data_IF_961466120904
#
_entry.id   IF_961466120904
#
_cell.length_a   1.000
_cell.length_b   1.000
_cell.length_c   1.000
_cell.angle_alpha   90.00
_cell.angle_beta   90.00
_cell.angle_gamma   90.00
#
_symmetry.space_group_name_H-M   'P 1'
#
loop_
_entity.id
_entity.type
_entity.pdbx_description
1 polymer ?
#
# COMPACT_ATOMS: atom_id res chain seq x y z
N UNK A 1 -4.35 9.84 -21.12
CA UNK A 1 -2.96 10.22 -20.59
C UNK A 1 -1.43 9.51 -21.00
N UNK A 2 -1.62 8.54 -21.88
CA UNK A 2 -0.59 7.87 -22.72
C UNK A 2 -0.24 9.21 -23.88
N UNK A 3 -1.07 9.78 -24.51
CA UNK A 3 -0.51 11.10 -25.56
C UNK A 3 0.44 11.56 -24.78
N UNK A 4 -0.43 12.18 -23.49
CA UNK A 4 0.64 13.27 -23.13
C UNK A 4 1.91 13.18 -22.78
N UNK A 5 1.90 11.47 -21.85
CA UNK A 5 3.03 11.09 -21.50
C UNK A 5 3.91 11.04 -22.78
N UNK A 6 3.83 10.54 -23.80
CA UNK A 6 4.59 10.54 -25.26
C UNK A 6 5.23 11.89 -25.86
N UNK A 7 4.22 12.96 -25.26
CA UNK A 7 4.51 14.03 -26.16
C UNK A 7 5.37 14.94 -24.92
N UNK A 8 5.06 14.14 -23.65
CA UNK A 8 6.18 14.88 -22.75
C UNK A 8 7.81 14.09 -22.83
N UNK A 9 7.91 12.44 -23.23
CA UNK A 9 8.84 12.12 -23.52
C UNK A 9 9.64 12.91 -24.75
N UNK A 10 8.66 12.81 -25.54
CA UNK A 10 9.70 13.34 -27.20
C UNK A 10 10.23 14.79 -27.06
N UNK A 11 9.61 15.60 -25.91
CA UNK A 11 9.73 17.09 -25.51
C UNK A 11 9.03 17.91 -26.13
N UNK A 12 8.28 17.22 -26.74
CA UNK A 12 6.91 18.42 -27.14
C UNK A 12 5.99 19.44 -26.45
N UNK A 13 6.05 18.33 -25.44
CA UNK A 13 5.74 19.07 -23.75
C UNK A 13 6.62 19.35 -22.85
N UNK A 14 6.70 20.76 -22.50
CA UNK A 14 7.61 20.67 -21.64
C UNK A 14 7.31 21.14 -20.13
N UNK A 15 6.11 21.83 -20.07
CA UNK A 15 5.99 21.09 -18.47
C UNK A 15 4.34 20.91 -18.65
N UNK A 16 4.85 19.60 -17.36
CA UNK A 16 3.18 18.42 -17.10
C UNK A 16 3.20 19.00 -14.99
N UNK A 17 1.36 19.61 -15.55
CA UNK A 17 1.19 19.39 -13.94
C UNK A 17 0.34 18.34 -13.29
N UNK A 18 0.70 17.85 -12.51
CA UNK A 18 0.06 16.12 -12.15
C UNK A 18 -0.19 16.43 -10.87
N UNK A 19 -1.40 15.39 -10.18
CA UNK A 19 -1.95 15.42 -9.21
C UNK A 19 -0.95 14.15 -8.52
N UNK A 20 -1.14 13.79 -7.29
CA UNK A 20 -0.50 12.91 -6.43
C UNK A 20 0.02 11.54 -7.14
N UNK A 21 -1.39 11.10 -7.56
CA UNK A 21 -1.48 9.62 -8.29
C UNK A 21 -0.63 9.23 -9.54
N UNK A 22 -0.63 10.63 -10.51
CA UNK A 22 -0.17 10.49 -11.01
C UNK A 22 1.36 10.74 -11.23
N UNK A 23 1.79 11.43 -10.09
CA UNK A 23 3.37 11.33 -9.47
C UNK A 23 4.26 10.03 -8.88
N UNK A 24 3.27 9.27 -8.31
CA UNK A 24 3.43 8.22 -8.32
C UNK A 24 3.67 6.62 -9.13
N UNK A 25 2.68 7.11 -10.34
CA UNK A 25 2.22 5.69 -10.89
C UNK A 25 2.96 6.02 -12.38
N UNK A 26 4.07 6.66 -13.00
CA UNK A 26 4.55 7.11 -14.11
C UNK A 26 6.18 7.07 -14.31
N UNK A 27 6.85 6.29 -15.17
CA UNK A 27 8.05 7.03 -15.19
C UNK A 27 8.31 7.89 -16.12
N UNK A 28 8.57 9.12 -15.85
CA UNK A 28 8.60 10.39 -16.43
C UNK A 28 9.34 11.40 -15.25
N UNK A 29 10.50 10.87 -15.59
CA UNK A 29 11.92 12.01 -15.06
C UNK A 29 11.95 13.17 -15.93
N UNK A 30 11.80 14.30 -14.98
CA UNK A 30 12.32 15.52 -15.26
C UNK A 30 13.27 15.94 -14.69
N UNK A 31 13.92 17.28 -15.37
CA UNK A 31 15.40 18.31 -14.71
C UNK A 31 15.14 18.94 -13.35
N UNK A 32 13.45 19.37 -13.20
CA UNK A 32 12.76 19.84 -12.05
C UNK A 32 11.56 19.58 -11.44
N UNK A 33 11.48 18.46 -10.63
CA UNK A 33 9.82 18.57 -9.88
C UNK A 33 9.84 20.09 -8.91
N UNK A 34 8.55 20.26 -8.96
CA UNK A 34 8.01 21.60 -8.12
C UNK A 34 6.28 21.34 -7.73
N UNK A 35 6.82 21.22 -6.29
CA UNK A 35 5.60 21.09 -5.60
C UNK A 35 4.79 22.61 -4.87
N UNK A 36 3.90 22.88 -5.28
CA UNK A 36 3.22 23.95 -5.49
C UNK A 36 2.36 24.16 -3.84
N UNK A 37 2.94 23.26 -2.93
CA UNK A 37 2.23 22.87 -1.30
C UNK A 37 2.64 21.87 -0.99
N UNK A 38 2.88 21.93 0.63
CA UNK A 38 3.28 20.80 0.73
C UNK A 38 2.39 19.61 1.37
N UNK A 39 1.21 19.72 0.90
CA UNK A 39 -0.55 19.34 1.03
C UNK A 39 -0.64 18.29 0.19
N UNK A 40 -1.37 17.01 0.47
CA UNK A 40 -1.56 16.19 -0.34
C UNK A 40 -3.41 15.79 0.61
N UNK A 41 -4.28 17.02 -0.49
CA UNK A 41 -5.66 16.98 0.54
C UNK A 41 -5.62 18.00 1.75
N UNK A 42 -5.92 16.90 2.72
CA UNK A 42 -5.84 17.30 4.01
C UNK A 42 -4.55 17.06 4.63
N UNK A 43 -3.96 16.08 4.03
CA UNK A 43 -3.05 15.65 4.70
C UNK A 43 -1.32 16.22 4.53
N UNK A 44 -0.90 16.75 5.50
CA UNK A 44 1.20 17.07 5.03
C UNK A 44 1.59 15.94 4.43
N UNK A 45 2.28 16.30 3.69
CA UNK A 45 3.36 15.33 2.74
C UNK A 45 4.09 14.73 3.56
N UNK A 46 4.46 13.60 3.38
CA UNK A 46 5.45 12.23 4.48
C UNK A 46 6.38 12.53 3.57
N UNK A 47 7.46 12.22 4.31
CA UNK A 47 8.85 11.99 3.56
C UNK A 47 9.32 11.09 2.68
N UNK A 48 8.44 9.80 2.82
CA UNK A 48 8.29 9.00 1.98
C UNK A 48 7.98 9.35 0.49
N UNK A 49 6.78 9.72 0.36
CA UNK A 49 5.98 10.52 -0.56
C UNK A 49 6.77 11.68 -1.06
N UNK A 50 7.26 12.45 -0.25
CA UNK A 50 7.62 13.38 -0.90
C UNK A 50 9.11 12.99 -1.74
N UNK A 51 9.72 12.15 -1.20
CA UNK A 51 10.92 11.52 -1.36
C UNK A 51 10.89 10.88 -2.98
N UNK A 52 9.70 9.94 -3.39
CA UNK A 52 8.98 9.59 -3.98
C UNK A 52 8.89 9.85 -5.56
N UNK A 53 8.23 11.51 -5.18
CA UNK A 53 8.48 12.53 -6.14
C UNK A 53 9.07 13.21 -6.49
N UNK A 54 9.85 13.83 -5.32
CA UNK A 54 11.27 14.62 -5.44
C UNK A 54 12.66 13.54 -6.70
N UNK A 55 12.45 12.15 -6.21
CA UNK A 55 13.70 11.35 -6.92
C UNK A 55 12.88 11.10 -8.37
N UNK A 56 11.96 12.05 -9.22
CA UNK A 56 11.94 12.30 -10.00
C UNK A 56 12.79 13.29 -10.83
N UNK A 57 13.26 14.21 -10.28
CA UNK A 57 14.30 15.49 -10.73
C UNK A 57 15.48 14.83 -10.88
N UNK A 58 15.73 14.99 -11.92
CA UNK A 58 17.31 14.50 -13.28
C UNK A 58 16.81 13.25 -13.91
N UNK A 59 16.93 13.87 -15.51
CA UNK A 59 17.42 12.85 -16.17
C UNK A 59 18.28 12.13 -16.56
N UNK A 60 18.50 10.71 -16.03
CA UNK A 60 19.66 9.92 -16.43
C UNK A 60 20.42 10.02 -17.40
N UNK A 61 21.76 10.14 -17.62
CA UNK A 61 22.59 10.40 -18.69
C UNK A 61 22.57 12.38 -19.77
N UNK A 62 21.03 12.83 -19.06
CA UNK A 62 20.95 13.80 -20.26
C UNK A 62 21.49 15.02 -18.91
N UNK A 63 21.09 15.27 -17.98
CA UNK A 63 20.98 16.46 -16.96
C UNK A 63 22.27 15.87 -15.73
N UNK A 64 23.06 17.19 -16.01
CA UNK A 64 24.11 17.32 -14.69
C UNK A 64 23.41 17.04 -13.40
N UNK A 65 22.43 17.71 -12.78
CA UNK A 65 21.74 17.45 -11.46
C UNK A 65 20.31 17.75 -11.73
N UNK A 66 19.71 16.66 -10.89
CA UNK A 66 18.08 17.06 -10.74
C UNK A 66 17.73 18.03 -9.62
N UNK A 67 17.21 19.23 -9.78
CA UNK A 67 16.10 20.17 -8.84
C UNK A 67 14.67 19.97 -8.03
N UNK A 68 15.04 19.27 -6.78
CA UNK A 68 13.20 19.54 -6.26
C UNK A 68 12.99 20.93 -5.38
N UNK A 69 11.89 21.40 -5.55
CA UNK A 69 11.41 22.62 -5.06
C UNK A 69 10.32 22.51 -4.32
N UNK A 70 9.75 22.94 -3.17
CA UNK A 70 8.86 22.76 -2.64
C UNK A 70 8.75 24.77 -2.61
N UNK A 71 7.47 24.77 -2.96
CA UNK A 71 7.11 26.04 -2.24
C UNK A 71 5.97 25.87 -0.97
N UNK A 72 6.58 26.70 0.07
CA UNK A 72 5.46 26.75 1.18
C UNK A 72 5.53 27.99 2.23
N UNK A 73 4.80 27.57 2.79
CA UNK A 73 4.69 29.44 3.86
C UNK A 73 5.57 29.47 5.06
N UNK A 74 5.78 30.30 5.76
CA UNK A 74 6.75 30.85 6.38
C UNK A 74 6.36 29.81 8.09
N UNK A 75 4.75 29.67 8.26
CA UNK A 75 4.93 28.80 9.42
C UNK A 75 5.09 27.18 9.27
N UNK A 76 5.25 26.78 7.95
CA UNK A 76 5.59 25.65 7.86
C UNK A 76 6.45 25.18 7.35
N UNK A 77 7.76 26.25 7.75
CA UNK A 77 9.53 26.03 7.29
C UNK A 77 9.66 24.67 8.76
N UNK A 78 9.54 24.94 9.34
CA UNK A 78 9.75 24.00 10.73
C UNK A 78 9.52 22.61 10.21
N UNK A 79 8.42 22.42 9.68
CA UNK A 79 8.00 21.18 9.63
C UNK A 79 8.48 20.68 8.36
N UNK A 80 8.46 21.15 7.57
CA UNK A 80 8.95 20.80 6.01
C UNK A 80 10.97 20.63 6.23
N UNK A 81 11.58 21.20 7.23
CA UNK A 81 12.80 21.05 7.69
C UNK A 81 12.74 19.68 8.31
N UNK A 82 11.86 19.23 9.16
CA UNK A 82 11.82 17.86 9.39
C UNK A 82 11.65 16.61 8.52
N UNK A 83 10.44 17.77 7.08
CA UNK A 83 10.27 16.48 6.15
C UNK A 83 11.46 15.91 5.48
N UNK A 84 12.18 16.77 5.46
CA UNK A 84 13.51 17.27 4.19
C UNK A 84 14.76 15.80 4.71
N UNK A 85 14.43 16.24 6.28
CA UNK A 85 15.65 15.26 6.70
C UNK A 85 15.12 13.95 7.46
N UNK A 86 13.65 14.08 7.51
CA UNK A 86 13.16 12.38 7.74
C UNK A 86 13.98 11.25 6.51
N UNK A 87 13.94 9.69 7.52
CA UNK A 87 13.95 8.98 6.95
C UNK A 87 13.05 8.41 6.32
N UNK A 88 12.78 7.15 5.69
CA UNK A 88 12.07 6.58 4.98
C UNK A 88 11.49 5.68 6.39
N UNK A 89 9.86 5.95 6.68
CA UNK A 89 9.45 4.78 8.20
C UNK A 89 9.35 3.71 7.61
N UNK A 90 9.46 2.67 8.72
CA UNK A 90 9.92 1.47 8.60
C UNK A 90 8.35 0.64 8.03
N UNK A 91 8.58 -0.08 6.99
CA UNK A 91 7.21 -0.44 6.19
C UNK A 91 6.41 -1.20 7.41
N UNK A 92 4.93 -1.16 7.50
CA UNK A 92 3.90 -1.81 8.59
C UNK A 92 3.38 -2.68 7.64
N UNK A 93 3.13 -4.28 8.28
CA UNK A 93 2.01 -4.84 7.45
C UNK A 93 0.70 -4.44 7.41
N UNK A 94 -0.10 -4.48 5.79
CA UNK A 94 -1.09 -3.85 6.75
C UNK A 94 -2.54 -5.10 6.41
N UNK A 95 -2.20 -6.28 7.13
CA UNK A 95 -3.13 -7.36 7.85
C UNK A 95 -2.85 -7.06 9.35
N UNK A 96 -2.25 -6.13 9.95
CA UNK A 96 -3.06 -5.62 11.55
C UNK A 96 -4.32 -5.38 11.73
N UNK A 97 -4.80 -5.34 12.49
CA UNK A 97 -6.37 -5.89 12.78
C UNK A 97 -6.91 -4.38 12.31
N UNK A 98 -6.30 -3.48 12.45
CA UNK A 98 -6.78 -1.83 12.38
C UNK A 98 -7.46 -1.23 11.19
N UNK A 99 -6.87 -2.14 10.02
CA UNK A 99 -7.26 -2.37 8.33
C UNK A 99 -7.89 -3.43 8.15
N UNK A 100 -8.67 -4.23 8.67
CA UNK A 100 -9.72 -5.56 8.24
C UNK A 100 -8.84 -6.11 7.23
N UNK A 101 -7.06 -6.08 6.73
CA UNK A 101 -6.48 -6.81 6.27
C UNK A 101 -6.63 -8.27 6.31
N UNK A 102 -6.39 -8.66 7.63
CA UNK A 102 -6.64 -10.10 8.21
C UNK A 102 -7.52 -10.81 7.63
N UNK A 103 -8.67 -10.26 7.37
CA UNK A 103 -10.27 -10.61 7.20
C UNK A 103 -10.34 -10.99 5.85
N UNK A 104 -9.70 -9.68 5.00
CA UNK A 104 -9.35 -10.89 3.73
C UNK A 104 -8.80 -11.63 3.07
N UNK A 105 -7.28 -11.56 3.96
CA UNK A 105 -6.51 -12.55 3.34
C UNK A 105 -7.04 -13.52 3.87
N UNK A 106 -7.73 -14.18 5.08
CA UNK A 106 -8.42 -15.52 5.38
C UNK A 106 -9.35 -15.78 4.36
N UNK A 107 -10.01 -15.06 3.94
CA UNK A 107 -11.54 -15.24 3.22
C UNK A 107 -10.73 -15.70 2.09
N UNK A 108 -9.89 -14.89 1.69
CA UNK A 108 -8.82 -15.00 -0.29
C UNK A 108 -8.13 -16.38 0.39
N UNK A 109 -7.87 -16.92 1.09
CA UNK A 109 -6.79 -18.08 0.84
C UNK A 109 -7.88 -19.77 1.13
N UNK A 110 -8.71 -19.32 2.28
CA UNK A 110 -9.51 -20.24 2.24
C UNK A 110 -10.60 -20.54 1.18
N UNK A 111 -11.21 -19.38 0.77
CA UNK A 111 -12.15 -19.97 -0.61
C UNK A 111 -10.72 -20.18 -2.16
N UNK A 112 -9.84 -19.81 -2.15
CA UNK A 112 -8.99 -20.38 -2.75
C UNK A 112 -8.43 -22.06 -2.54
N UNK A 113 -8.79 -22.64 -1.54
CA UNK A 113 -8.45 -23.78 -1.05
C UNK A 113 -6.96 -24.12 -0.27
N UNK A 114 -6.34 -23.13 -0.10
CA UNK A 114 -4.87 -23.36 0.52
C UNK A 114 -4.76 -23.28 1.90
N UNK A 115 -5.88 -22.79 2.65
CA UNK A 115 -6.19 -23.17 4.09
C UNK A 115 -7.37 -23.34 4.38
N UNK A 116 -7.26 -24.65 4.74
CA UNK A 116 -8.51 -25.40 4.95
C UNK A 116 -8.67 -26.34 6.51
N UNK A 117 -7.58 -26.31 7.31
CA UNK A 117 -7.51 -26.38 8.57
C UNK A 117 -6.63 -25.20 9.56
N UNK A 118 -6.90 -25.68 10.56
CA UNK A 118 -6.09 -24.79 12.02
C UNK A 118 -4.62 -24.86 11.28
N UNK A 119 -3.81 -25.95 11.07
CA UNK A 119 -2.75 -25.96 11.05
C UNK A 119 -2.19 -25.56 9.92
N UNK A 120 -2.47 -25.23 8.90
CA UNK A 120 -2.60 -24.35 7.86
C UNK A 120 -2.95 -23.05 8.14
N UNK A 121 -3.55 -22.32 9.15
CA UNK A 121 -3.98 -20.88 9.69
C UNK A 121 -2.32 -20.94 10.34
N UNK A 122 -1.91 -22.00 10.61
CA UNK A 122 -0.81 -21.53 11.73
C UNK A 122 0.55 -21.52 10.47
N UNK A 123 0.62 -22.50 9.63
CA UNK A 123 1.51 -22.19 8.74
C UNK A 123 1.51 -21.09 7.29
N UNK A 124 0.28 -20.81 6.98
CA UNK A 124 0.12 -18.99 6.58
C UNK A 124 0.14 -18.02 7.10
N UNK A 125 -0.03 -17.88 8.60
CA UNK A 125 0.73 -16.83 9.10
C UNK A 125 2.24 -16.77 9.20
N UNK A 126 2.99 -17.82 9.69
CA UNK A 126 3.96 -17.75 9.57
C UNK A 126 4.68 -17.22 8.56
N UNK A 127 4.27 -17.45 7.21
CA UNK A 127 4.66 -16.27 5.83
C UNK A 127 4.25 -14.93 6.16
N UNK A 128 3.73 -14.23 6.93
CA UNK A 128 3.40 -13.14 6.37
C UNK A 128 4.47 -12.08 7.17
N UNK A 129 4.12 -10.95 6.41
CA UNK A 129 5.07 -9.90 7.49
C UNK A 129 4.78 -9.08 8.67
N UNK A 130 3.26 -9.66 8.95
CA UNK A 130 2.99 -9.44 10.06
C UNK A 130 3.85 -10.27 11.28
N UNK A 131 4.13 -11.46 10.92
CA UNK A 131 4.18 -12.50 11.91
C UNK A 131 6.16 -12.41 12.16
N UNK A 132 6.85 -11.34 10.87
CA UNK A 132 8.24 -11.30 10.89
C UNK A 132 8.20 -9.61 11.85
N UNK A 133 6.78 -9.29 12.53
CA UNK A 133 6.92 -7.94 13.46
C UNK A 133 6.40 -7.90 14.48
N UNK A 134 5.71 -9.07 15.35
CA UNK A 134 4.78 -9.36 16.20
C UNK A 134 4.76 -10.89 16.50
N UNK A 135 4.75 -11.09 17.86
CA UNK A 135 4.74 -12.39 18.54
C UNK A 135 3.80 -13.28 17.60
N UNK A 136 3.99 -14.64 17.55
CA UNK A 136 3.10 -15.65 16.40
C UNK A 136 1.86 -15.59 17.18
N UNK A 137 2.10 -15.50 18.56
CA UNK A 137 0.61 -16.03 19.28
C UNK A 137 -0.41 -14.99 18.68
N UNK A 138 0.04 -13.64 19.20
CA UNK A 138 -0.86 -12.42 18.30
C UNK A 138 -1.78 -12.48 16.84
N UNK A 139 -0.19 -12.81 16.07
CA UNK A 139 -0.89 -12.83 14.69
C UNK A 139 -1.69 -14.44 14.54
N UNK A 140 -1.53 -15.17 15.26
CA UNK A 140 -2.88 -16.40 15.21
C UNK A 140 -4.14 -15.73 15.86
N UNK A 141 -4.12 -15.50 16.89
CA UNK A 141 -5.03 -14.95 17.59
C UNK A 141 -6.03 -13.84 16.26
N UNK A 142 -5.61 -13.15 15.81
CA UNK A 142 -5.78 -11.82 15.02
C UNK A 142 -6.96 -13.08 13.69
N UNK A 143 -5.79 -14.21 13.33
CA UNK A 143 -6.39 -14.66 12.21
C UNK A 143 -7.30 -15.32 12.30
N UNK A 144 -7.57 -16.03 13.68
CA UNK A 144 -8.31 -17.21 14.32
C UNK A 144 -9.65 -16.14 14.28
N UNK A 145 -9.29 -14.89 14.85
CA UNK A 145 -10.94 -13.74 15.40
C UNK A 145 -11.37 -13.42 13.96
N UNK A 146 -10.25 -12.99 12.66
CA UNK A 146 -10.84 -13.10 11.64
C UNK A 146 -12.03 -14.07 10.97
N UNK A 147 -11.11 -15.56 11.00
CA UNK A 147 -11.96 -16.66 11.09
C UNK A 147 -13.24 -16.87 11.51
N UNK A 148 -13.17 -16.30 12.66
CA UNK A 148 -14.84 -16.56 13.37
C UNK A 148 -15.63 -15.51 12.99
N UNK A 149 -14.97 -14.52 12.57
CA UNK A 149 -16.20 -13.38 12.24
C UNK A 149 -16.29 -13.42 10.59
N UNK A 150 -15.32 -14.95 9.87
CA UNK A 150 -16.24 -14.78 8.41
C UNK A 150 -17.46 -15.91 8.75
N UNK A 151 -16.76 -16.96 9.31
CA UNK A 151 -17.96 -18.04 9.92
C UNK A 151 -19.33 -17.23 10.50
N UNK A 152 -19.10 -16.52 11.84
CA UNK A 152 -20.09 -15.62 11.77
C UNK A 152 -21.28 -15.00 10.91
N UNK A 153 -20.69 -14.05 10.44
CA UNK A 153 -20.88 -13.62 9.07
C UNK A 153 -21.45 -14.06 7.51
N UNK A 154 -21.46 -16.07 7.94
CA UNK A 154 -22.04 -16.75 6.68
C UNK A 154 -20.74 -16.57 5.67
N UNK A 155 -19.67 -16.12 5.61
CA UNK A 155 -19.00 -15.70 4.32
C UNK A 155 -17.97 -17.60 4.43
N UNK A 156 -17.76 -17.65 5.40
CA UNK A 156 -16.88 -19.69 5.93
C UNK A 156 -17.65 -20.00 6.67
N UNK A 157 -17.07 -21.49 6.28
CA UNK A 157 -18.24 -22.29 7.04
C UNK A 157 -16.97 -23.43 7.52
N UNK A 158 -17.47 -23.94 9.08
CA UNK A 158 -16.60 -25.00 9.83
C UNK A 158 -17.51 -26.10 9.70
N UNK A 159 -17.40 -27.91 8.96
CA UNK A 159 -17.60 -28.65 9.17
C UNK A 159 -16.92 -29.72 10.62
N UNK A 160 -17.26 -29.75 11.24
CA UNK A 160 -17.61 -30.77 12.09
C UNK A 160 -16.87 -32.16 12.16
N UNK A 161 -17.07 -32.88 11.19
CA UNK A 161 -16.87 -34.24 10.40
C UNK A 161 -15.28 -34.14 9.91
N UNK A 162 -15.41 -33.33 8.80
CA UNK A 162 -14.09 -33.37 8.25
C UNK A 162 -13.00 -32.21 8.77
N UNK A 163 -13.48 -31.74 10.09
CA UNK A 163 -12.40 -30.48 10.95
C UNK A 163 -12.08 -29.73 9.43
N UNK A 164 -12.28 -29.49 8.25
CA UNK A 164 -12.04 -28.15 6.92
C UNK A 164 -13.03 -26.96 7.35
N UNK A 165 -11.90 -26.41 7.05
CA UNK A 165 -13.17 -24.68 6.41
C UNK A 165 -13.54 -25.02 4.96
N UNK A 166 -14.85 -24.10 4.87
CA UNK A 166 -15.39 -24.72 3.30
C UNK A 166 -16.00 -22.89 3.07
N UNK A 167 -16.14 -22.62 1.82
CA UNK A 167 -16.57 -21.40 1.87
C UNK A 167 -18.28 -21.50 1.12
N UNK A 168 -18.84 -20.25 1.62
CA UNK A 168 -20.02 -20.77 1.64
C UNK A 168 -20.55 -19.66 -0.06
N UNK A 169 -21.79 -19.69 -0.68
CA UNK A 169 -22.10 -19.06 -1.79
C UNK A 169 -22.10 -17.62 -1.77
N UNK A 170 -22.42 -17.40 -0.15
CA UNK A 170 -21.74 -15.84 -0.12
C UNK A 170 -20.44 -15.27 -0.59
N UNK A 171 -19.23 -16.11 0.55
CA UNK A 171 -18.29 -15.57 0.51
C UNK A 171 -17.58 -16.16 -0.54
N UNK A 172 -17.91 -17.23 -2.02
CA UNK A 172 -17.52 -17.61 -2.71
C UNK A 172 -17.37 -15.99 -3.88
N UNK A 173 -18.66 -15.78 -3.87
CA UNK A 173 -19.11 -14.56 -4.15
C UNK A 173 -17.95 -13.12 -4.16
N UNK A 174 -18.14 -12.94 -3.04
CA UNK A 174 -17.46 -11.75 -2.12
C UNK A 174 -15.64 -12.17 -3.11
N UNK A 175 -15.37 -13.27 -2.87
CA UNK A 175 -14.19 -13.69 -3.51
C UNK A 175 -13.78 -13.85 -4.63
N UNK A 176 -15.38 -13.88 -5.22
CA UNK A 176 -15.01 -13.87 -7.37
C UNK A 176 -15.80 -12.10 -7.71
N UNK A 177 -15.56 -11.25 -6.88
CA UNK A 177 -15.98 -10.19 -7.47
C UNK A 177 -15.07 -8.85 -7.14
N UNK A 178 -13.78 -9.27 -6.99
CA UNK A 178 -12.32 -8.67 -7.20
C UNK A 178 -12.07 -8.37 -8.04
#
# INVERSE_FOLDING_TARGET
REVVETCYRKGLVRVLTATSTLAAGVNLPARRVIFRQPMIGREFLDGTRYKQMAGRAGRTGIDTKGESVLICKPGELKRIMTLLNEGCPPLQSCLSEDKNGMTHAILEVVAGGIVQTAKDIHRYVRCTLLNSTKPFEDVVKSAQDSLRWLCHRKFLEWNEETKLYSTTPLGRGAFGSS
#
